data_IF_619463617149
#
_entry.id   IF_619463617149
#
_cell.length_a   1.000
_cell.length_b   1.000
_cell.length_c   1.000
_cell.angle_alpha   90.00
_cell.angle_beta   90.00
_cell.angle_gamma   90.00
#
_symmetry.space_group_name_H-M   'P 1'
#
loop_
_entity.id
_entity.type
_entity.pdbx_description
1 polymer ?
#
# COMPACT_ATOMS: atom_id res chain seq x y z
N UNK A 1 -6.01 14.42 13.91
CA UNK A 1 -6.65 14.25 12.50
C UNK A 1 -6.36 15.38 11.68
N UNK A 2 -6.91 16.44 11.82
CA UNK A 2 -6.20 18.05 11.02
C UNK A 2 -5.50 18.42 11.24
N UNK A 3 -4.69 18.55 12.08
CA UNK A 3 -2.78 18.77 12.30
C UNK A 3 -2.17 17.85 11.51
N UNK A 4 -2.48 17.04 11.30
CA UNK A 4 -1.55 15.98 10.59
C UNK A 4 -1.93 15.91 9.42
N UNK A 5 -3.02 15.63 8.93
CA UNK A 5 -3.40 16.17 7.39
C UNK A 5 -3.13 17.26 6.87
N UNK A 6 -3.37 18.33 7.79
CA UNK A 6 -2.66 19.71 7.08
C UNK A 6 -1.32 19.36 6.24
N UNK A 7 -0.31 18.60 7.01
CA UNK A 7 0.87 19.10 7.26
C UNK A 7 1.17 18.28 5.88
N UNK A 8 0.76 17.03 5.40
CA UNK A 8 0.83 15.90 4.37
C UNK A 8 0.30 15.75 3.09
N UNK A 9 -0.33 16.89 2.20
CA UNK A 9 -1.13 17.62 1.53
C UNK A 9 -0.20 18.10 0.18
N UNK A 10 -0.85 17.20 -0.72
CA UNK A 10 -0.19 17.53 -2.42
C UNK A 10 0.38 18.75 -2.97
N UNK A 11 1.41 19.45 -3.87
CA UNK A 11 1.90 20.53 -3.63
C UNK A 11 1.45 21.94 -3.77
N UNK A 12 -0.01 21.67 -4.92
CA UNK A 12 -0.81 22.69 -4.71
C UNK A 12 -2.10 23.12 -3.85
N UNK A 13 -2.30 22.14 -3.11
CA UNK A 13 -2.93 22.16 -2.27
C UNK A 13 -2.05 22.49 -0.68
N UNK A 14 -0.89 22.43 -0.30
CA UNK A 14 0.23 22.74 0.32
C UNK A 14 -0.28 24.58 0.39
N UNK A 15 0.63 24.81 -0.83
CA UNK A 15 0.29 26.61 -1.16
C UNK A 15 -0.83 27.05 -0.61
N UNK A 16 -2.11 26.41 -0.87
CA UNK A 16 -3.19 27.30 -0.35
C UNK A 16 -3.42 26.89 1.19
N UNK A 17 -2.98 25.31 1.57
CA UNK A 17 -2.90 25.11 3.34
C UNK A 17 -2.06 26.08 4.14
N UNK A 18 -1.17 26.35 3.15
CA UNK A 18 -0.24 27.59 4.52
C UNK A 18 -0.59 28.98 4.85
N UNK A 19 -1.48 29.19 3.85
CA UNK A 19 -2.60 30.20 4.26
C UNK A 19 -3.60 30.55 5.23
N UNK A 20 -3.96 28.90 5.72
CA UNK A 20 -5.28 28.73 6.35
C UNK A 20 -5.28 27.93 7.20
N UNK A 21 -4.12 26.93 6.90
CA UNK A 21 -3.57 25.50 8.02
C UNK A 21 -2.30 25.52 8.20
N UNK A 22 -2.26 26.24 9.95
CA UNK A 22 -0.96 26.08 10.30
C UNK A 22 -1.58 24.62 11.30
N UNK A 23 -0.65 23.48 11.46
CA UNK A 23 -0.25 22.66 12.40
C UNK A 23 1.25 22.14 12.68
N UNK A 24 1.06 21.50 13.67
CA UNK A 24 2.03 20.99 14.53
C UNK A 24 2.33 19.68 14.47
N UNK A 25 3.12 19.11 13.77
CA UNK A 25 2.87 17.64 13.50
C UNK A 25 3.19 16.78 14.57
N UNK A 26 4.65 17.19 15.57
CA UNK A 26 5.38 16.72 16.61
C UNK A 26 4.24 16.79 17.14
N UNK A 27 3.20 17.65 17.58
CA UNK A 27 2.13 17.75 18.70
C UNK A 27 1.34 16.64 18.33
N UNK A 28 0.79 17.02 17.24
CA UNK A 28 -0.12 15.92 16.51
C UNK A 28 0.23 14.70 16.98
N UNK A 29 1.48 14.19 16.47
CA UNK A 29 1.93 12.80 17.06
C UNK A 29 1.77 12.34 18.19
N UNK A 30 1.89 13.34 19.33
CA UNK A 30 2.21 13.57 20.66
C UNK A 30 0.60 13.17 20.66
N UNK A 31 -0.77 13.75 20.42
CA UNK A 31 -1.88 13.86 21.17
C UNK A 31 -2.75 12.27 20.42
N UNK A 32 -2.07 11.83 19.25
CA UNK A 32 -2.48 10.45 18.47
C UNK A 32 -1.82 9.34 19.69
N UNK A 33 0.02 9.08 19.87
CA UNK A 33 0.14 8.71 20.82
C UNK A 33 -0.61 8.26 22.52
N UNK A 34 -1.17 9.75 22.63
CA UNK A 34 -1.90 9.69 24.18
C UNK A 34 -3.49 8.91 24.30
N UNK A 35 -4.30 9.28 22.98
CA UNK A 35 -5.01 8.97 22.48
C UNK A 35 -4.83 7.60 22.32
N UNK A 36 -4.02 6.87 21.81
CA UNK A 36 -3.97 5.42 21.67
C UNK A 36 -3.60 4.64 23.25
N UNK A 37 -2.97 4.88 23.93
CA UNK A 37 -2.98 4.97 25.20
C UNK A 37 -3.89 5.38 26.65
N UNK A 38 -5.00 6.43 26.32
CA UNK A 38 -5.79 6.74 27.28
C UNK A 38 -7.00 7.20 26.67
N UNK A 39 -7.62 6.34 25.36
CA UNK A 39 -8.56 7.17 24.43
C UNK A 39 -9.79 5.93 24.99
N UNK A 40 -10.82 6.51 24.84
CA UNK A 40 -11.83 5.18 25.46
C UNK A 40 -12.28 5.07 23.77
N UNK A 41 -12.50 5.66 23.15
CA UNK A 41 -13.43 5.12 22.14
C UNK A 41 -12.26 5.21 20.61
N UNK A 42 -11.53 6.24 20.80
CA UNK A 42 -10.81 6.29 19.64
C UNK A 42 -9.20 5.88 19.26
N UNK A 43 -8.94 4.79 20.92
CA UNK A 43 -7.42 4.27 21.04
C UNK A 43 -7.32 3.26 19.14
N UNK A 44 -8.13 2.71 19.20
CA UNK A 44 -7.91 1.56 18.13
C UNK A 44 -7.57 2.41 16.97
N UNK A 45 -8.39 3.56 16.53
CA UNK A 45 -8.28 4.65 15.26
C UNK A 45 -6.58 5.61 15.10
N UNK A 46 -6.44 5.77 16.71
CA UNK A 46 -5.01 6.59 17.13
C UNK A 46 -3.98 5.40 16.38
N UNK A 47 -4.47 4.15 16.93
CA UNK A 47 -3.22 3.36 16.74
C UNK A 47 -3.09 3.00 15.14
N UNK A 48 -4.01 2.57 14.25
CA UNK A 48 -4.06 2.61 12.99
C UNK A 48 -3.51 3.70 12.62
N UNK A 49 -3.86 4.98 12.91
CA UNK A 49 -3.39 6.15 12.26
C UNK A 49 -1.42 6.32 12.51
N UNK A 50 -1.17 5.89 13.64
CA UNK A 50 0.11 5.88 13.93
C UNK A 50 1.02 4.87 13.45
N UNK A 51 0.06 3.82 12.77
CA UNK A 51 0.92 2.67 12.17
C UNK A 51 1.30 2.93 10.99
N UNK A 52 -0.15 3.60 10.12
CA UNK A 52 -0.09 4.45 8.74
C UNK A 52 1.50 5.30 8.63
N UNK A 53 1.92 6.17 9.60
CA UNK A 53 3.00 7.40 9.40
C UNK A 53 3.71 6.43 9.92
N UNK A 54 4.16 5.68 10.84
CA UNK A 54 5.35 4.37 10.93
C UNK A 54 5.91 3.96 10.14
N UNK A 55 4.47 3.50 8.41
CA UNK A 55 4.99 2.50 7.28
C UNK A 55 4.89 3.55 6.12
N UNK A 56 5.00 4.51 6.07
CA UNK A 56 5.05 5.91 5.74
C UNK A 56 6.44 6.13 4.70
N UNK A 57 6.87 5.86 3.95
CA UNK A 57 8.58 5.91 3.25
C UNK A 57 8.55 7.01 3.17
N UNK A 58 7.96 8.33 3.07
CA UNK A 58 7.84 9.98 2.91
C UNK A 58 7.79 10.24 4.58
N UNK A 59 7.38 9.60 5.31
CA UNK A 59 7.22 9.92 7.19
C UNK A 59 8.25 10.68 7.60
N UNK A 60 8.93 11.54 8.17
CA UNK A 60 9.48 11.82 8.88
C UNK A 60 9.79 11.15 10.20
N UNK A 61 8.24 10.54 10.63
CA UNK A 61 8.39 10.14 11.88
C UNK A 61 7.99 8.35 11.34
N UNK A 62 8.64 7.60 10.58
CA UNK A 62 8.41 6.66 10.17
C UNK A 62 9.68 5.92 11.07
N UNK A 63 8.69 4.67 11.34
CA UNK A 63 8.71 3.59 12.79
C UNK A 63 8.80 2.79 12.58
N UNK A 64 9.39 1.79 11.09
CA UNK A 64 8.75 0.45 11.00
C UNK A 64 8.34 -0.47 11.56
N UNK A 65 10.03 -0.60 12.47
CA UNK A 65 9.51 -1.50 13.59
C UNK A 65 9.04 -1.83 15.21
N UNK A 66 8.47 -0.40 14.85
CA UNK A 66 7.38 -0.04 16.21
C UNK A 66 6.03 -0.56 15.42
N UNK A 67 5.85 -0.61 13.93
CA UNK A 67 4.55 -0.93 13.51
C UNK A 67 4.61 -2.17 13.26
N UNK A 68 5.35 -2.89 13.28
CA UNK A 68 5.69 -3.80 13.11
C UNK A 68 4.92 -4.67 14.69
N UNK A 69 5.49 -4.36 15.75
CA UNK A 69 5.26 -4.25 17.24
C UNK A 69 4.06 -4.38 17.42
N UNK A 70 3.30 -2.91 17.11
CA UNK A 70 2.11 -2.66 16.95
C UNK A 70 1.06 -3.39 16.44
N UNK A 71 1.27 -3.60 14.94
CA UNK A 71 0.14 -4.69 14.15
C UNK A 71 0.16 -5.86 14.53
N UNK A 72 1.40 -6.60 15.32
CA UNK A 72 1.28 -7.81 15.29
C UNK A 72 0.62 -8.30 16.76
N UNK A 73 0.49 -6.66 17.93
CA UNK A 73 -0.49 -6.77 19.16
C UNK A 73 -1.85 -7.07 18.67
N UNK A 74 -2.28 -6.04 17.16
CA UNK A 74 -3.39 -5.31 16.83
C UNK A 74 -3.99 -7.26 16.38
N UNK A 75 -3.06 -7.77 15.56
CA UNK A 75 -3.09 -8.95 14.95
C UNK A 75 -4.14 -9.77 15.87
N UNK A 76 -2.94 -9.97 17.05
CA UNK A 76 -3.17 -10.62 18.14
C UNK A 76 -4.77 -10.61 19.09
N UNK A 77 -5.18 -9.10 19.11
CA UNK A 77 -6.36 -8.68 19.66
C UNK A 77 -7.61 -9.30 18.31
N UNK A 78 -7.13 -9.09 16.94
CA UNK A 78 -8.64 -9.38 16.23
C UNK A 78 -8.11 -10.23 15.41
N UNK A 79 -7.94 -10.96 15.83
CA UNK A 79 -7.47 -12.54 15.00
C UNK A 79 -8.10 -12.82 13.44
N UNK A 80 -9.23 -12.48 13.70
CA UNK A 80 -10.00 -12.67 12.29
C UNK A 80 -10.67 -11.27 11.46
N UNK A 81 -9.87 -10.15 11.64
CA UNK A 81 -10.14 -9.00 11.05
C UNK A 81 -9.09 -8.89 9.77
N UNK A 82 -9.76 -9.00 8.38
CA UNK A 82 -8.30 -8.68 7.01
C UNK A 82 -8.15 -7.37 7.40
N UNK A 83 -8.28 -6.22 7.60
CA UNK A 83 -7.48 -4.99 7.65
C UNK A 83 -6.27 -5.06 8.77
N UNK A 84 -6.69 -5.88 9.96
CA UNK A 84 -5.59 -5.81 10.98
C UNK A 84 -4.77 -6.89 10.42
N UNK A 85 -5.38 -7.82 9.70
CA UNK A 85 -3.87 -8.74 9.08
C UNK A 85 -3.30 -8.03 8.04
N UNK A 86 -3.68 -7.51 7.33
CA UNK A 86 -3.51 -6.19 6.16
C UNK A 86 -2.24 -5.33 6.54
N UNK A 87 -2.60 -5.00 8.11
CA UNK A 87 -2.04 -3.83 8.35
C UNK A 87 -0.40 -4.19 8.99
N UNK A 88 -0.76 -5.60 9.41
CA UNK A 88 1.06 -6.10 9.94
C UNK A 88 1.68 -6.96 8.73
N UNK A 89 0.93 -6.72 7.28
CA UNK A 89 1.43 -7.47 6.03
C UNK A 89 2.57 -6.19 5.88
N UNK A 90 1.48 -4.98 5.34
CA UNK A 90 2.69 -3.62 4.98
C UNK A 90 3.33 -3.29 6.43
N UNK A 91 3.42 -3.48 7.54
CA UNK A 91 4.04 -3.10 8.79
C UNK A 91 5.65 -3.94 8.00
N UNK A 92 5.43 -4.96 8.17
CA UNK A 92 6.41 -6.37 8.00
C UNK A 92 7.12 -5.98 6.62
N UNK A 93 6.83 -5.75 5.49
CA UNK A 93 7.11 -4.98 4.23
C UNK A 93 7.54 -3.80 4.07
N UNK A 94 7.60 -2.81 4.71
CA UNK A 94 8.26 -1.71 5.46
C UNK A 94 9.26 -1.79 6.38
N UNK A 95 9.20 -2.40 6.87
CA UNK A 95 10.48 -3.17 8.08
C UNK A 95 11.52 -3.93 7.22
N UNK A 96 11.11 -4.24 5.40
CA UNK A 96 11.86 -5.06 4.81
C UNK A 96 12.11 -6.60 5.08
N UNK A 97 11.15 -7.05 6.51
CA UNK A 97 10.73 -8.54 6.71
C UNK A 97 9.79 -9.26 5.06
N UNK A 98 10.68 -9.32 4.09
CA UNK A 98 9.70 -9.72 2.92
C UNK A 98 9.63 -10.98 3.21
N UNK A 99 10.34 -12.05 3.72
CA UNK A 99 9.45 -13.17 3.85
C UNK A 99 8.60 -13.58 4.88
N UNK A 100 8.70 -12.86 6.08
CA UNK A 100 7.56 -13.02 6.82
C UNK A 100 6.07 -12.30 6.19
N UNK A 101 6.77 -11.03 5.83
CA UNK A 101 4.97 -10.27 4.72
C UNK A 101 4.24 -10.93 3.67
N UNK A 102 5.54 -11.98 3.17
CA UNK A 102 4.80 -12.92 2.24
C UNK A 102 4.26 -14.19 2.59
N UNK A 103 5.09 -14.60 3.91
CA UNK A 103 3.86 -15.92 4.68
C UNK A 103 3.06 -15.32 5.11
N UNK A 104 2.50 -14.01 5.55
CA UNK A 104 1.43 -13.67 6.02
C UNK A 104 0.40 -12.98 5.07
N UNK A 105 0.67 -12.52 3.91
CA UNK A 105 0.03 -12.69 2.89
C UNK A 105 -0.61 -13.83 2.02
N UNK A 106 0.27 -14.94 2.02
CA UNK A 106 0.34 -16.14 2.01
C UNK A 106 -1.34 -16.80 2.87
N UNK A 107 -1.04 -16.37 4.10
CA UNK A 107 -2.27 -17.18 4.76
C UNK A 107 -3.00 -16.40 4.94
N UNK A 108 -3.22 -14.91 4.64
CA UNK A 108 -4.27 -14.25 3.69
C UNK A 108 -4.82 -14.58 2.87
N UNK A 109 -4.52 -15.02 1.90
CA UNK A 109 -4.87 -15.69 0.76
C UNK A 109 -5.44 -16.75 1.03
N UNK A 110 -5.24 -17.84 1.84
CA UNK A 110 -5.70 -19.20 1.99
C UNK A 110 -6.86 -18.83 2.87
N UNK A 111 -7.06 -18.02 3.98
CA UNK A 111 -8.21 -17.43 4.82
C UNK A 111 -9.32 -16.99 3.48
N UNK A 112 -9.10 -16.51 2.39
CA UNK A 112 -10.03 -15.85 1.45
C UNK A 112 -10.36 -16.97 0.81
N UNK A 113 -9.56 -18.04 0.44
CA UNK A 113 -9.98 -19.35 -0.39
C UNK A 113 -10.92 -20.32 0.14
N UNK A 114 -10.22 -20.42 1.79
CA UNK A 114 -11.46 -20.93 2.75
C UNK A 114 -12.58 -20.41 3.19
N UNK A 115 -12.90 -19.06 2.68
CA UNK A 115 -14.39 -19.06 3.10
C UNK A 115 -14.57 -17.80 3.89
N UNK A 116 -13.35 -17.62 4.98
CA UNK A 116 -13.36 -16.91 6.12
C UNK A 116 -14.34 -16.08 6.28
N UNK A 117 -14.84 -15.72 7.46
CA UNK A 117 -15.57 -14.67 7.78
C UNK A 117 -15.48 -13.25 7.38
N UNK A 118 -15.56 -12.27 6.91
CA UNK A 118 -14.99 -10.94 6.73
C UNK A 118 -13.43 -11.18 5.84
N UNK A 119 -12.94 -12.20 5.74
CA UNK A 119 -12.20 -12.63 4.24
C UNK A 119 -13.09 -12.67 2.55
N UNK A 120 -13.26 -11.22 2.45
CA UNK A 120 -13.88 -10.94 1.33
C UNK A 120 -13.15 -10.80 -0.66
N UNK A 121 -14.13 -11.85 -0.90
CA UNK A 121 -13.06 -11.71 -2.80
C UNK A 121 -12.57 -10.75 -3.20
N UNK A 122 -13.04 -9.52 -3.11
CA UNK A 122 -12.64 -7.68 -3.09
C UNK A 122 -11.19 -8.07 -2.55
N UNK A 123 -10.66 -8.54 -1.69
CA UNK A 123 -9.17 -8.16 -1.12
C UNK A 123 -8.36 -9.17 -2.13
N UNK A 124 -8.91 -9.80 -2.97
CA UNK A 124 -8.00 -10.81 -3.79
C UNK A 124 -6.86 -9.78 -4.46
N UNK A 125 -7.26 -8.90 -4.88
CA UNK A 125 -6.16 -8.39 -5.74
C UNK A 125 -5.38 -7.16 -5.02
N UNK A 126 -5.77 -6.71 -3.92
CA UNK A 126 -4.82 -6.02 -2.72
C UNK A 126 -3.64 -7.46 -2.29
N UNK A 127 -4.07 -8.61 -2.28
CA UNK A 127 -2.99 -9.36 -1.69
C UNK A 127 -2.27 -10.34 -2.39
N UNK A 128 -2.64 -10.60 -3.39
CA UNK A 128 -2.05 -10.91 -4.61
C UNK A 128 -0.84 -9.74 -4.49
N UNK A 129 -1.19 -8.45 -4.91
CA UNK A 129 0.20 -7.31 -5.62
C UNK A 129 0.83 -7.38 -4.33
N UNK A 130 0.28 -7.48 -3.28
CA UNK A 130 1.34 -7.40 -1.82
C UNK A 130 2.34 -8.75 -2.58
N UNK A 131 2.02 -9.96 -3.03
CA UNK A 131 2.94 -11.06 -2.69
C UNK A 131 4.08 -10.81 -3.92
N UNK A 132 3.74 -9.90 -4.83
CA UNK A 132 4.31 -9.42 -6.34
C UNK A 132 5.12 -8.85 -5.64
N UNK A 133 5.13 -8.03 -4.51
CA UNK A 133 5.80 -6.84 -4.07
C UNK A 133 6.76 -7.45 -3.60
N UNK A 134 6.45 -8.50 -2.46
CA UNK A 134 7.40 -9.16 -1.79
C UNK A 134 8.71 -9.59 -2.47
N UNK A 135 8.38 -10.56 -4.28
CA UNK A 135 9.03 -11.22 -4.72
C UNK A 135 10.06 -10.25 -5.91
N UNK A 136 9.22 -9.30 -6.21
CA UNK A 136 9.96 -7.59 -6.70
C UNK A 136 11.22 -7.33 -5.77
N UNK A 137 11.06 -7.25 -5.14
CA UNK A 137 12.20 -6.39 -3.80
C UNK A 137 13.12 -8.12 -4.05
N UNK A 138 12.69 -9.05 -4.01
CA UNK A 138 13.93 -10.17 -4.01
C UNK A 138 14.62 -10.39 -5.47
N UNK A 139 14.01 -9.27 -6.36
CA UNK A 139 14.53 -9.69 -7.96
C UNK A 139 13.74 -11.02 -8.12
N UNK A 140 12.86 -11.68 -7.76
CA UNK A 140 12.21 -12.54 -8.37
C UNK A 140 10.98 -12.48 -9.34
N UNK A 141 11.57 -11.75 -10.53
CA UNK A 141 10.55 -11.05 -11.42
C UNK A 141 9.24 -12.14 -11.99
N UNK A 142 9.66 -13.38 -12.43
CA UNK A 142 8.63 -14.47 -13.02
C UNK A 142 7.66 -14.77 -12.24
N UNK A 143 7.84 -14.65 -10.84
CA UNK A 143 6.98 -14.96 -9.63
C UNK A 143 6.62 -13.46 -9.21
N UNK A 144 6.88 -12.67 -9.65
CA UNK A 144 6.54 -11.59 -9.01
C UNK A 144 5.25 -11.14 -10.24
N UNK A 145 5.62 -11.34 -11.62
CA UNK A 145 4.72 -11.10 -12.69
C UNK A 145 3.85 -11.88 -12.39
N UNK A 146 4.18 -12.98 -12.19
CA UNK A 146 2.62 -14.48 -11.74
C UNK A 146 1.44 -13.85 -11.02
N UNK A 147 1.69 -12.96 -10.25
CA UNK A 147 0.49 -12.71 -8.71
C UNK A 147 0.40 -11.39 -9.09
N UNK A 148 1.27 -10.59 -9.79
CA UNK A 148 0.44 -9.01 -10.47
C UNK A 148 -0.29 -9.50 -11.83
N UNK A 149 0.06 -9.93 -12.74
CA UNK A 149 -1.10 -10.77 -13.06
C UNK A 149 -2.13 -11.22 -12.83
N UNK A 150 -2.34 -12.12 -12.19
CA UNK A 150 -2.92 -13.11 -11.33
C UNK A 150 -3.74 -11.66 -11.04
N UNK A 151 -3.46 -10.12 -9.89
CA UNK A 151 -4.04 -9.51 -9.39
C UNK A 151 -4.74 -8.87 -10.61
N UNK A 152 -4.22 -8.60 -11.65
CA UNK A 152 -4.81 -7.36 -13.08
C UNK A 152 -5.87 -8.21 -13.59
N UNK A 153 -5.88 -9.74 -13.61
CA UNK A 153 -7.14 -10.64 -14.10
C UNK A 153 -8.51 -9.96 -13.59
N UNK A 154 -7.99 -10.16 -12.04
CA UNK A 154 -9.45 -9.45 -11.42
C UNK A 154 -10.26 -7.94 -12.12
N UNK A 155 -9.43 -7.54 -12.99
CA UNK A 155 -9.95 -6.54 -13.68
C UNK A 155 -11.42 -6.75 -14.33
N UNK A 156 -11.14 -8.16 -14.90
CA UNK A 156 -11.99 -8.93 -15.77
C UNK A 156 -12.96 -9.44 -15.69
N UNK A 157 -13.07 -9.95 -14.11
CA UNK A 157 -13.93 -10.61 -13.10
C UNK A 157 -15.46 -10.12 -13.52
N UNK A 158 -15.69 -8.62 -13.13
CA UNK A 158 -17.09 -7.77 -13.12
C UNK A 158 -16.56 -6.54 -13.78
N UNK A 159 -17.01 -6.31 -15.13
CA UNK A 159 -16.68 -5.19 -16.18
C UNK A 159 -17.67 -4.01 -15.53
N UNK A 160 -18.60 -4.57 -14.65
CA UNK A 160 -19.22 -3.49 -14.22
C UNK A 160 -18.92 -3.06 -12.97
N UNK A 161 -18.19 -3.40 -11.97
CA UNK A 161 -17.80 -2.70 -10.91
C UNK A 161 -16.71 -2.24 -11.01
N UNK A 162 -16.88 -0.59 -10.36
CA UNK A 162 -15.70 -0.10 -10.48
C UNK A 162 -14.06 -0.77 -10.05
N UNK A 163 -12.99 -0.58 -10.77
CA UNK A 163 -11.93 -0.90 -10.62
C UNK A 163 -11.22 -1.09 -9.77
N UNK A 164 -10.52 -2.19 -9.11
CA UNK A 164 -10.15 -2.21 -8.04
C UNK A 164 -8.54 -1.65 -7.95
N UNK A 165 -8.88 -0.76 -6.85
CA UNK A 165 -7.70 0.18 -6.75
C UNK A 165 -6.02 -0.76 -6.70
N UNK A 166 -5.87 -1.76 -6.50
CA UNK A 166 -4.83 -2.83 -5.97
C UNK A 166 -4.81 -3.54 -7.38
N UNK A 167 -5.87 -4.10 -8.15
CA UNK A 167 -5.41 -4.55 -9.54
C UNK A 167 -4.99 -3.78 -10.95
N UNK A 168 -5.32 -2.14 -10.76
CA UNK A 168 -4.47 -1.40 -11.68
C UNK A 168 -3.46 -1.48 -11.11
N UNK A 169 -2.92 -1.36 -10.14
CA UNK A 169 -1.57 -0.65 -9.52
C UNK A 169 -0.80 -1.89 -9.81
N UNK A 170 -1.51 -3.24 -9.99
CA UNK A 170 -0.33 -4.53 -10.33
C UNK A 170 -0.41 -4.22 -11.89
N UNK A 171 -0.87 -3.46 -12.49
CA UNK A 171 -0.88 -3.35 -14.14
C UNK A 171 0.46 -2.68 -14.09
N UNK A 172 0.92 -1.41 -13.23
CA UNK A 172 2.01 -0.57 -13.46
C UNK A 172 3.08 -1.73 -12.55
N UNK A 173 2.75 -1.99 -11.47
CA UNK A 173 3.95 -2.95 -10.87
C UNK A 173 4.35 -4.02 -12.06
N UNK A 174 3.36 -4.43 -12.96
CA UNK A 174 3.80 -5.45 -14.24
C UNK A 174 5.02 -4.64 -15.13
N UNK A 175 5.04 -3.22 -15.71
CA UNK A 175 5.02 -2.27 -15.91
C UNK A 175 6.66 -2.37 -15.53
N UNK A 176 6.57 -1.87 -14.67
CA UNK A 176 7.67 -1.87 -13.69
C UNK A 176 8.57 -2.81 -13.60
N UNK A 177 8.32 -3.85 -13.73
CA UNK A 177 9.04 -5.13 -14.15
C UNK A 177 9.56 -5.12 -15.40
N UNK A 178 8.45 -4.77 -16.35
CA UNK A 178 9.10 -5.18 -17.94
C UNK A 178 10.23 -4.07 -17.86
N UNK A 179 10.42 -2.73 -17.65
CA UNK A 179 11.25 -2.14 -17.55
C UNK A 179 12.98 -2.72 -16.92
N UNK A 180 12.95 -3.02 -15.85
CA UNK A 180 13.61 -3.79 -14.83
C UNK A 180 14.39 -4.86 -15.90
N UNK A 181 13.18 -5.60 -16.75
CA UNK A 181 13.74 -6.17 -17.72
C UNK A 181 14.41 -5.98 -19.18
N UNK A 182 14.22 -4.62 -19.44
CA UNK A 182 14.90 -3.92 -20.39
C UNK A 182 13.70 -3.86 -21.52
N UNK A 183 12.84 -4.26 -21.03
CA UNK A 183 12.02 -4.39 -22.11
C UNK A 183 10.80 -3.23 -22.10
N UNK A 184 11.52 -1.98 -22.63
CA UNK A 184 10.72 -0.86 -22.44
C UNK A 184 9.34 -0.89 -23.36
N UNK A 185 8.93 -1.59 -24.39
CA UNK A 185 8.05 -1.31 -25.26
C UNK A 185 6.82 -1.85 -24.34
N UNK A 186 6.71 -3.04 -24.17
CA UNK A 186 5.93 -3.44 -23.07
C UNK A 186 5.53 -3.11 -21.72
N UNK A 187 6.57 -2.27 -21.13
CA UNK A 187 6.64 -1.43 -20.52
C UNK A 187 5.33 -0.36 -20.23
N UNK A 188 5.88 0.36 -21.67
CA UNK A 188 4.92 1.59 -21.77
C UNK A 188 3.68 1.22 -22.16
N UNK A 189 3.45 0.24 -23.21
CA UNK A 189 1.54 -0.43 -22.93
C UNK A 189 1.13 -0.24 -21.94
N UNK A 190 1.80 -1.45 -20.60
CA UNK A 190 1.26 -1.70 -19.65
C UNK A 190 0.80 -0.16 -18.90
N UNK A 191 1.97 0.63 -19.07
CA UNK A 191 1.66 2.00 -18.63
C UNK A 191 0.41 2.74 -18.65
N UNK A 192 -0.03 3.17 -20.15
CA UNK A 192 -0.76 3.02 -20.95
C UNK A 192 -1.85 2.63 -20.72
N UNK A 193 -2.24 1.52 -20.89
CA UNK A 193 -3.28 0.45 -19.82
C UNK A 193 -3.52 1.14 -18.93
N UNK A 194 -2.68 0.95 -17.94
CA UNK A 194 -3.10 1.19 -16.62
C UNK A 194 -3.56 2.94 -16.26
N UNK A 195 -2.98 3.93 -17.60
CA UNK A 195 -3.62 5.41 -17.44
C UNK A 195 -5.35 5.23 -17.95
N UNK A 196 -5.74 4.54 -18.61
CA UNK A 196 -6.99 4.13 -19.16
C UNK A 196 -7.87 4.20 -18.05
N UNK A 197 -7.62 4.04 -16.82
CA UNK A 197 -8.57 3.42 -15.64
C UNK A 197 -8.78 5.31 -15.20
N UNK A 198 -10.04 5.38 -14.41
CA UNK A 198 -10.34 6.51 -14.32
C UNK A 198 -9.71 6.74 -12.42
N UNK A 199 -8.81 7.57 -12.57
CA UNK A 199 -7.20 8.22 -11.40
C UNK A 199 -8.46 8.26 -10.21
N UNK A 200 -8.78 7.74 -9.23
CA UNK A 200 -8.99 8.11 -7.74
C UNK A 200 -7.66 8.01 -6.77
N UNK A 201 -7.11 7.82 -7.03
CA UNK A 201 -5.67 7.25 -5.99
C UNK A 201 -4.66 7.90 -6.38
N UNK A 202 -4.64 8.90 -7.11
CA UNK A 202 -2.88 9.96 -7.55
C UNK A 202 -2.19 8.79 -8.63
N UNK A 203 -2.80 7.63 -9.07
CA UNK A 203 -1.62 6.81 -9.52
C UNK A 203 -1.24 7.73 -10.98
N UNK A 204 -2.12 8.41 -11.20
CA UNK A 204 -1.35 9.37 -12.84
C UNK A 204 -0.22 10.24 -12.61
N UNK A 205 0.29 10.54 -11.54
CA UNK A 205 1.63 11.38 -11.49
C UNK A 205 2.62 10.45 -11.78
N UNK A 206 2.90 8.83 -10.90
CA UNK A 206 3.16 7.82 -11.15
C UNK A 206 3.58 7.06 -12.29
N UNK A 207 1.87 7.04 -13.09
CA UNK A 207 1.75 6.53 -14.34
C UNK A 207 2.56 7.56 -15.76
N UNK A 208 2.37 8.46 -15.85
CA UNK A 208 2.76 9.46 -16.87
C UNK A 208 4.72 9.92 -16.19
N UNK A 209 5.06 9.83 -15.26
CA UNK A 209 6.30 9.45 -14.65
C UNK A 209 7.06 7.98 -15.14
N UNK A 210 6.48 7.56 -15.33
CA UNK A 210 6.83 5.65 -15.86
C UNK A 210 6.99 5.92 -17.05
N UNK A 211 5.82 6.95 -17.79
CA UNK A 211 5.82 6.82 -19.20
C UNK A 211 7.01 8.00 -19.97
N UNK A 212 7.46 8.72 -18.95
CA UNK A 212 8.57 9.64 -19.24
C UNK A 212 10.07 8.82 -19.12
N UNK A 213 10.24 8.05 -17.89
CA UNK A 213 11.45 7.92 -17.82
C UNK A 213 11.12 6.27 -16.64
N UNK A 214 11.70 5.54 -17.83
CA UNK A 214 11.75 3.97 -17.16
C UNK A 214 12.07 3.47 -15.88
N UNK A 215 11.31 2.89 -15.13
CA UNK A 215 11.18 2.38 -13.65
C UNK A 215 12.77 1.99 -13.31
N UNK A 216 13.44 2.20 -12.54
CA UNK A 216 14.91 1.22 -12.20
C UNK A 216 15.03 1.05 -10.54
N UNK A 217 15.91 0.27 -10.25
CA UNK A 217 16.31 -0.23 -9.16
C UNK A 217 16.35 0.76 -7.97
N UNK A 218 16.93 1.70 -8.50
CA UNK A 218 16.47 2.83 -7.35
C UNK A 218 14.93 3.68 -6.96
N UNK A 219 14.00 2.82 -7.67
CA UNK A 219 12.40 3.12 -7.37
C UNK A 219 12.11 1.87 -6.24
N UNK A 220 13.21 0.61 -6.28
CA UNK A 220 12.57 -0.17 -5.23
C UNK A 220 12.47 -0.10 -3.84
N UNK A 221 12.42 -0.37 -2.73
CA UNK A 221 10.80 -1.38 -3.26
C UNK A 221 9.47 -0.57 -3.77
N UNK A 222 9.28 0.82 -3.63
CA UNK A 222 8.24 1.38 -3.98
C UNK A 222 7.32 1.25 -2.59
N UNK A 223 6.05 1.82 -2.85
CA UNK A 223 5.62 1.60 -1.16
C UNK A 223 4.26 0.84 -1.47
N UNK A 224 4.06 0.62 -0.13
CA UNK A 224 3.00 -0.60 0.41
C UNK A 224 1.93 -0.31 1.60
N UNK A 225 0.95 0.52 1.44
CA UNK A 225 0.26 0.71 -0.22
C UNK A 225 0.60 1.29 -1.23
N UNK A 226 0.10 0.89 -2.17
CA UNK A 226 -0.11 1.61 -3.23
C UNK A 226 -0.21 3.55 -3.03
N UNK A 227 0.77 4.64 -3.73
CA UNK A 227 0.58 6.11 -3.33
C UNK A 227 -1.12 6.08 -3.44
#
# INVERSE_FOLDING_TARGET
MYEYYAGTLSGVIKILARFFLSGDADKGLEYMKLCREKGYFNSLAAELMLIEIYTDPGSRFRAPATAVKWSAELRKRYPFHPQMHFVQIVSLFEDKQYAEARKESFEYLKRLRDGMPMYRRNFLPRILTAIGATYQVEKNYDEALNYFQKAADTLKEDPKAPPARWAVWALVKTGNIRDLKGDRAKAVELYKKARTYKDEWGFWEFIDHYLKKPFSELNLPGALPPP
#
